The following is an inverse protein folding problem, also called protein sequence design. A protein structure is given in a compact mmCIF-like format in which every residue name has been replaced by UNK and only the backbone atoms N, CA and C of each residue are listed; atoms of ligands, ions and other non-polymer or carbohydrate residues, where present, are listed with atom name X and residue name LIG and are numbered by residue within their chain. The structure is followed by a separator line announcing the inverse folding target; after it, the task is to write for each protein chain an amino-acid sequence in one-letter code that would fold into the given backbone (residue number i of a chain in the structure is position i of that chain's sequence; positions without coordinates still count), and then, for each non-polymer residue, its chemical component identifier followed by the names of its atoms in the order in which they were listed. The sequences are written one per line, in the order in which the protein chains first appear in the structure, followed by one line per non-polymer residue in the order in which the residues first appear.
data_IF_276522879252
#
_entry.id   IF_276522879252
#
_cell.length_a   1.000
_cell.length_b   1.000
_cell.length_c   1.000
_cell.angle_alpha   90.00
_cell.angle_beta   90.00
_cell.angle_gamma   90.00
#
_symmetry.space_group_name_H-M   'P 1'
#
loop_
_entity.id
_entity.type
_entity.pdbx_description
1 polymer ?
#
# COMPACT_ATOMS: atom_id res chain seq x y z
N UNK A 1 15.30 -9.37 -8.63
CA UNK A 1 14.48 -8.59 -8.74
C UNK A 1 14.68 -6.91 -9.18
N UNK A 2 15.02 -6.73 -10.05
CA UNK A 2 15.70 -5.72 -10.97
C UNK A 2 14.92 -4.56 -10.67
N UNK A 3 14.83 -3.37 -9.71
CA UNK A 3 14.26 -2.08 -9.57
C UNK A 3 14.37 -1.41 -10.61
N UNK A 4 13.59 -1.33 -11.30
CA UNK A 4 13.50 -0.28 -12.39
C UNK A 4 12.88 0.96 -11.93
N UNK A 5 14.00 1.56 -11.71
CA UNK A 5 13.46 3.14 -11.39
C UNK A 5 13.79 3.93 -12.89
N UNK A 6 12.61 4.47 -13.40
CA UNK A 6 12.70 5.53 -13.99
C UNK A 6 10.74 6.40 -14.08
N UNK A 7 10.77 7.14 -13.04
CA UNK A 7 9.83 8.00 -12.97
C UNK A 7 8.88 7.54 -12.19
N UNK A 8 8.41 8.71 -11.07
CA UNK A 8 6.92 8.03 -10.16
C UNK A 8 5.38 7.67 -10.66
N UNK A 9 4.91 7.09 -10.74
CA UNK A 9 3.43 7.17 -11.66
C UNK A 9 2.76 8.25 -10.88
N UNK A 10 2.04 9.09 -11.38
CA UNK A 10 1.18 10.19 -11.05
C UNK A 10 -0.18 10.02 -11.83
N UNK A 11 -1.26 10.43 -10.34
CA UNK A 11 -2.29 10.01 -10.66
C UNK A 11 -3.04 10.28 -9.67
N UNK A 12 -4.32 10.03 -9.24
CA UNK A 12 -5.51 10.46 -7.93
C UNK A 12 -4.92 9.33 -7.39
N UNK A 13 -4.81 9.65 -5.99
CA UNK A 13 -4.32 9.16 -5.07
C UNK A 13 -5.69 9.23 -3.60
N UNK A 14 -6.21 7.68 -3.64
CA UNK A 14 -7.33 7.62 -2.26
C UNK A 14 -6.83 6.66 -0.93
N UNK A 15 -7.06 7.05 0.07
CA UNK A 15 -7.09 6.13 1.21
C UNK A 15 -8.15 6.28 1.94
N UNK A 16 -9.10 4.97 1.51
CA UNK A 16 -10.59 5.20 2.43
C UNK A 16 -10.47 3.81 2.70
N UNK A 17 -11.70 3.71 3.76
CA UNK A 17 -11.76 1.78 4.16
C UNK A 17 -12.26 1.18 2.78
N UNK A 18 -11.78 0.04 2.88
CA UNK A 18 -12.23 -1.29 2.46
C UNK A 18 -13.98 -1.02 2.59
N UNK A 19 -14.38 -2.27 1.68
CA UNK A 19 -15.63 -2.69 1.69
C UNK A 19 -16.11 -3.70 2.81
N UNK A 20 -17.14 -3.25 3.63
CA UNK A 20 -17.33 -4.22 5.02
C UNK A 20 -17.28 -5.63 4.57
N UNK A 21 -16.44 -6.01 5.51
CA UNK A 21 -16.54 -7.43 5.28
C UNK A 21 -17.14 -7.79 6.71
N UNK A 22 -18.56 -8.88 6.48
CA UNK A 22 -19.20 -9.31 7.59
C UNK A 22 -19.06 -9.69 8.78
N UNK A 23 -17.68 -9.24 9.36
CA UNK A 23 -17.32 -10.44 10.62
C UNK A 23 -15.91 -9.47 10.97
N UNK A 24 -15.35 -8.32 10.31
CA UNK A 24 -14.19 -7.86 10.89
C UNK A 24 -14.37 -6.49 10.73
N UNK A 25 -12.48 -5.83 11.52
CA UNK A 25 -11.97 -4.57 10.89
C UNK A 25 -12.35 -4.33 9.54
N UNK A 26 -12.75 -2.52 9.72
CA UNK A 26 -12.89 -2.34 8.22
C UNK A 26 -11.33 -2.23 7.36
N UNK A 27 -11.00 -3.07 6.28
CA UNK A 27 -10.07 -2.55 6.10
C UNK A 27 -9.53 -1.54 6.00
N UNK A 28 -8.11 -0.87 5.70
CA UNK A 28 -8.00 0.80 5.08
C UNK A 28 -7.31 0.30 3.32
N UNK A 29 -8.03 1.38 2.34
CA UNK A 29 -7.04 0.66 0.98
C UNK A 29 -6.33 1.81 0.74
N UNK A 30 -5.32 1.95 -0.09
CA UNK A 30 -4.28 3.06 -0.82
C UNK A 30 -4.85 2.27 -2.12
N UNK A 31 -5.51 3.42 -2.84
CA UNK A 31 -5.37 3.18 -3.86
C UNK A 31 -4.61 3.94 -5.37
N UNK A 32 -4.07 4.21 -6.68
CA UNK A 32 -3.82 5.11 -7.00
C UNK A 32 -4.24 4.95 -8.58
N UNK A 33 -5.30 5.68 -9.18
CA UNK A 33 -5.95 5.51 -10.20
C UNK A 33 -5.50 6.70 -11.17
N UNK A 34 -6.15 6.22 -12.52
CA UNK A 34 -5.22 7.55 -13.78
C UNK A 34 -7.06 8.47 -13.64
N UNK A 35 -6.64 9.76 -13.68
CA UNK A 35 -7.30 11.00 -13.61
C UNK A 35 -8.26 10.59 -14.03
N UNK A 36 -9.81 11.19 -13.84
CA UNK A 36 -10.85 11.10 -14.34
C UNK A 36 -11.26 9.47 -14.51
N UNK A 37 -10.52 8.75 -14.20
CA UNK A 37 -11.17 7.10 -14.02
C UNK A 37 -11.16 6.51 -13.20
N UNK A 38 -11.55 5.60 -12.97
CA UNK A 38 -11.88 4.46 -12.21
C UNK A 38 -10.74 3.61 -11.96
N UNK A 39 -10.02 3.40 -12.95
CA UNK A 39 -9.14 2.58 -13.57
C UNK A 39 -7.82 2.70 -12.91
N UNK A 40 -7.45 1.26 -11.93
CA UNK A 40 -6.38 1.45 -10.57
C UNK A 40 -4.92 1.40 -11.59
N UNK A 41 -4.44 2.10 -11.55
CA UNK A 41 -2.52 2.59 -11.89
C UNK A 41 -1.51 1.30 -11.10
N UNK A 42 -2.21 1.31 -10.23
CA UNK A 42 -0.91 0.37 -9.08
C UNK A 42 -2.40 -1.02 -8.75
N UNK A 43 -1.54 -2.02 -8.58
CA UNK A 43 -2.38 -2.59 -7.70
C UNK A 43 -2.53 -2.45 -6.21
N UNK A 44 -3.92 -2.27 -5.24
CA UNK A 44 -3.98 -1.55 -4.45
C UNK A 44 -3.28 -2.11 -3.23
N UNK A 45 -2.80 -1.59 -2.54
CA UNK A 45 -2.92 -2.18 -0.85
C UNK A 45 -3.47 -2.02 0.14
N UNK A 46 -4.04 -4.03 0.44
CA UNK A 46 -5.18 -3.96 1.92
C UNK A 46 -4.02 -3.81 2.99
N UNK A 47 -5.01 -3.50 4.42
CA UNK A 47 -4.23 -2.91 5.18
C UNK A 47 -3.44 -1.58 5.37
N UNK A 48 -4.01 -0.72 4.53
CA UNK A 48 -3.05 -0.01 4.22
C UNK A 48 -3.26 0.97 5.58
N UNK A 49 -1.63 1.63 6.16
CA UNK A 49 -1.50 2.50 6.62
C UNK A 49 -0.72 3.95 6.81
N UNK A 50 -1.18 4.86 6.74
CA UNK A 50 0.13 6.13 7.05
C UNK A 50 1.28 6.20 8.47
N UNK A 51 1.90 5.64 8.02
CA UNK A 51 2.99 5.47 8.96
C UNK A 51 4.14 6.64 8.73
N UNK A 52 3.80 7.66 8.26
CA UNK A 52 4.67 8.79 7.95
C UNK A 52 3.77 10.14 7.32
N UNK A 53 4.12 10.73 7.71
CA UNK A 53 4.23 12.82 7.21
C UNK A 53 4.74 13.46 7.64
N UNK A 54 5.89 13.76 6.45
CA UNK A 54 6.95 15.15 6.05
C UNK A 54 6.98 15.74 4.84
N UNK A 55 7.78 15.54 4.39
CA UNK A 55 8.15 16.15 2.90
C UNK A 55 7.44 14.83 2.09
N UNK A 56 7.29 13.65 2.30
CA UNK A 56 6.36 12.90 1.41
C UNK A 56 5.35 11.92 2.32
N UNK A 57 3.89 11.25 2.37
CA UNK A 57 3.27 10.57 2.52
C UNK A 57 3.84 9.39 2.39
N UNK A 58 4.44 8.35 3.60
CA UNK A 58 4.35 7.04 3.16
C UNK A 58 3.28 6.33 3.64
N UNK A 59 3.32 5.13 2.89
CA UNK A 59 2.06 4.33 2.90
C UNK A 59 2.49 2.93 3.12
N UNK A 60 2.48 1.93 4.29
CA UNK A 60 2.57 0.73 4.37
C UNK A 60 1.47 -0.09 3.66
N UNK A 61 1.51 -1.54 3.54
CA UNK A 61 0.05 -2.14 3.21
C UNK A 61 0.89 -3.55 2.86
N UNK A 62 -0.64 -4.39 2.04
CA UNK A 62 -0.18 -5.52 1.67
C UNK A 62 -0.84 -5.38 0.11
N UNK A 63 0.09 -5.79 -0.71
CA UNK A 63 -0.31 -5.88 -2.34
C UNK A 63 -0.47 -7.33 -2.47
N UNK A 64 -1.72 -7.78 -2.70
CA UNK A 64 -2.53 -9.25 -3.27
C UNK A 64 -2.30 -8.94 -4.63
N UNK A 65 -1.07 -10.33 -5.30
CA UNK A 65 -1.17 -10.83 -6.32
C UNK A 65 -2.00 -11.66 -6.87
N UNK A 66 -3.22 -11.93 -7.37
CA UNK A 66 -3.34 -13.00 -7.71
C UNK A 66 -2.73 -13.79 -8.54
N UNK A 67 -2.72 -15.31 -8.04
CA UNK A 67 -1.72 -15.80 -9.17
C UNK A 67 -2.76 -16.94 -10.11
N UNK A 68 -4.24 -17.42 -9.52
CA UNK A 68 -5.22 -17.95 -10.70
C UNK A 68 -6.79 -17.55 -10.01
N UNK A 69 -7.64 -18.01 -11.05
CA UNK A 69 -9.13 -17.96 -10.53
C UNK A 69 -9.22 -19.28 -9.13
N UNK A 70 -8.84 -19.85 -9.00
CA UNK A 70 -8.97 -20.47 -7.57
C UNK A 70 -8.05 -20.42 -6.67
N UNK A 71 -6.94 -19.89 -7.08
CA UNK A 71 -5.31 -19.73 -5.84
C UNK A 71 -5.99 -19.13 -4.95
N UNK A 72 -4.78 -19.22 -3.54
CA UNK A 72 -5.33 -18.20 -2.37
C UNK A 72 -3.83 -17.07 -2.89
N UNK A 73 -4.18 -15.66 -2.94
CA UNK A 73 -3.69 -14.68 -3.95
C UNK A 73 -2.55 -14.32 -2.42
N UNK A 74 -1.06 -14.26 -3.87
CA UNK A 74 0.42 -13.96 -2.78
C UNK A 74 -0.03 -11.91 -2.16
N UNK A 75 -0.03 -12.18 -1.10
CA UNK A 75 0.51 -10.93 -0.04
C UNK A 75 2.08 -10.53 -0.23
N UNK A 76 2.32 -9.57 -0.26
CA UNK A 76 3.73 -8.82 -0.27
C UNK A 76 3.53 -7.67 0.04
N UNK A 77 4.58 -7.51 1.70
CA UNK A 77 4.47 -6.19 2.18
C UNK A 77 5.36 -4.96 1.29
N UNK A 78 4.54 -3.79 1.13
CA UNK A 78 4.84 -3.01 -0.07
C UNK A 78 4.72 -1.76 0.78
N UNK A 79 5.78 -0.55 0.24
CA UNK A 79 5.07 0.20 0.64
C UNK A 79 5.66 1.88 -0.27
N UNK A 80 4.73 2.41 -0.05
CA UNK A 80 4.05 3.48 -1.26
C UNK A 80 4.97 5.03 -0.78
N UNK A 81 5.54 5.63 -1.71
CA UNK A 81 6.34 6.95 -1.30
C UNK A 81 5.40 7.68 -1.74
N UNK A 82 4.29 8.29 -1.69
CA UNK A 82 3.39 9.76 -2.08
C UNK A 82 4.00 10.77 -1.90
N UNK A 83 3.86 11.60 -2.74
CA UNK A 83 4.75 13.06 -3.16
C UNK A 83 4.16 14.04 -4.51
N UNK A 84 3.72 14.97 -4.06
CA UNK A 84 3.22 16.65 -5.10
C UNK A 84 4.39 16.52 -5.92
N UNK A 85 5.55 16.58 -5.25
CA UNK A 85 6.97 16.68 -5.88
C UNK A 85 7.69 15.26 -5.95
N UNK A 86 8.69 16.42 -6.97
CA UNK A 86 9.65 14.77 -7.14
C UNK A 86 10.77 14.75 -6.38
N UNK A 87 10.88 13.33 -5.12
CA UNK A 87 11.52 13.43 -4.18
C UNK A 87 12.89 12.48 -4.11
N UNK A 88 14.02 13.34 -4.43
CA UNK A 88 15.32 12.53 -4.98
C UNK A 88 15.20 10.82 -3.98
N UNK A 89 15.88 10.20 -4.51
CA UNK A 89 16.13 8.49 -3.75
C UNK A 89 16.32 8.52 -2.32
N UNK A 90 17.94 10.02 -2.05
CA UNK A 90 18.70 10.04 -1.13
C UNK A 90 17.76 11.08 0.06
N UNK A 91 16.77 11.48 -0.41
CA UNK A 91 15.55 12.07 0.36
C UNK A 91 14.73 11.18 1.08
N UNK A 92 14.78 9.88 0.42
CA UNK A 92 13.02 8.72 0.84
C UNK A 92 13.46 8.64 1.78
N UNK A 93 12.28 8.53 2.93
CA UNK A 93 11.93 8.38 4.10
C UNK A 93 12.27 6.68 4.21
N UNK A 94 13.45 6.54 4.76
CA UNK A 94 13.44 5.45 5.24
C UNK A 94 12.53 4.76 6.00
N UNK A 95 12.43 3.31 5.29
CA UNK A 95 11.22 2.35 6.20
C UNK A 95 11.27 2.71 7.47
N UNK A 96 10.41 2.43 8.05
CA UNK A 96 10.37 2.12 9.70
C UNK A 96 11.03 0.88 10.37
N UNK A 97 12.31 1.17 10.87
CA UNK A 97 13.16 -0.02 11.46
C UNK A 97 11.57 -0.71 12.06
N UNK A 98 11.68 -2.18 12.31
CA UNK A 98 11.16 -3.30 12.76
C UNK A 98 10.12 -2.48 14.22
N UNK A 99 8.86 -2.44 13.89
CA UNK A 99 8.15 -1.90 15.04
C UNK A 99 7.01 -1.03 15.32
N UNK A 100 6.45 -0.95 14.05
CA UNK A 100 4.94 -0.58 13.67
C UNK A 100 4.00 -1.72 13.88
N UNK A 101 4.41 -2.87 14.83
CA UNK A 101 3.00 -3.75 15.18
C UNK A 101 2.35 -4.41 13.81
N UNK A 102 3.50 -4.72 12.44
CA UNK A 102 2.87 -5.41 11.44
C UNK A 102 3.82 -6.79 11.69
N UNK A 103 3.33 -7.96 12.01
CA UNK A 103 3.64 -9.12 11.76
C UNK A 103 1.77 -9.58 11.01
N UNK A 104 2.52 -10.18 10.00
CA UNK A 104 1.62 -11.12 8.86
C UNK A 104 1.25 -11.76 10.67
N UNK A 105 1.17 -12.27 11.23
CA UNK A 105 0.57 -13.19 12.31
C UNK A 105 0.02 -12.43 13.38
N UNK A 106 0.40 -11.43 13.71
CA UNK A 106 -0.21 -10.39 14.53
C UNK A 106 -2.24 -10.16 14.27
N UNK A 107 -2.97 -10.84 13.24
CA UNK A 107 -3.54 -10.97 12.61
C UNK A 107 -4.43 -12.32 12.64
N UNK A 108 -3.53 -12.79 13.12
CA UNK A 108 -4.13 -14.86 13.10
C UNK A 108 -3.90 -15.19 14.50
N UNK A 109 -4.13 -13.76 15.57
CA UNK A 109 -3.91 -14.29 17.11
C UNK A 109 -5.28 -13.89 17.34
N UNK A 110 -6.58 -14.55 17.03
CA UNK A 110 -8.06 -14.29 18.07
C UNK A 110 -8.35 -16.08 18.52
N UNK A 111 -7.73 -16.34 19.66
CA UNK A 111 -8.41 -17.13 20.34
C UNK A 111 -9.99 -16.74 20.60
#
# INVERSE_FOLDING_TARGET
MTLRTSGGLRGEFTFEPGPHEYWGKVPMYARLYEPGTTRDMLPYLENARVVRVRKALLIMGQEVIARSTKGKGERYRQTWVCTLERISPDDWPAPPRRGTGFDAADDDAIE
#
